data_IF_836649338823
#
_entry.id   IF_836649338823
#
_cell.length_a   1.000
_cell.length_b   1.000
_cell.length_c   1.000
_cell.angle_alpha   90.00
_cell.angle_beta   90.00
_cell.angle_gamma   90.00
#
_symmetry.space_group_name_H-M   'P 1'
#
loop_
_entity.id
_entity.type
_entity.pdbx_description
1 polymer ?
#
# COMPACT_ATOMS: atom_id res chain seq x y z
N UNK A 1 62.35 3.48 4.85
CA UNK A 1 61.24 3.60 5.37
C UNK A 1 60.79 5.03 5.88
N UNK A 2 61.29 6.35 5.77
CA UNK A 2 61.00 7.60 5.70
C UNK A 2 60.24 7.81 4.55
N UNK A 3 60.92 7.68 3.70
CA UNK A 3 59.95 8.54 2.25
C UNK A 3 58.37 7.67 1.83
N UNK A 4 58.54 6.67 2.30
CA UNK A 4 57.13 6.09 2.34
C UNK A 4 56.04 6.52 3.34
N UNK A 5 56.44 6.63 4.34
CA UNK A 5 55.66 7.46 5.86
C UNK A 5 55.22 8.85 5.47
N UNK A 6 56.37 9.50 4.86
CA UNK A 6 55.78 11.06 4.23
C UNK A 6 54.78 10.59 2.96
N UNK A 7 54.51 9.49 2.08
CA UNK A 7 53.77 10.05 1.14
C UNK A 7 52.14 9.48 1.43
N UNK A 8 52.54 8.43 2.73
CA UNK A 8 51.43 8.31 3.48
C UNK A 8 50.48 9.51 3.83
N UNK A 9 51.18 9.97 4.77
CA UNK A 9 50.96 11.15 5.71
C UNK A 9 50.28 12.17 4.42
N UNK A 10 50.88 12.05 3.51
CA UNK A 10 50.33 13.37 2.42
C UNK A 10 48.80 12.90 1.83
N UNK A 11 48.95 11.94 1.28
CA UNK A 11 47.40 10.81 1.20
C UNK A 11 46.36 11.22 2.08
N UNK A 12 46.92 11.02 3.04
CA UNK A 12 45.70 10.87 4.23
C UNK A 12 45.66 12.19 4.55
N UNK A 13 46.16 13.64 4.29
CA UNK A 13 45.89 14.78 4.62
C UNK A 13 44.70 15.53 3.19
N UNK A 14 45.43 14.87 2.01
CA UNK A 14 44.57 15.21 0.70
C UNK A 14 42.99 14.06 1.28
N UNK A 15 43.09 13.27 1.52
CA UNK A 15 41.58 12.77 1.39
C UNK A 15 40.73 13.11 3.11
N UNK A 16 41.68 13.83 4.44
CA UNK A 16 40.38 14.53 5.24
C UNK A 16 40.51 16.04 4.04
N UNK A 17 41.06 16.42 3.64
CA UNK A 17 40.61 18.09 2.82
C UNK A 17 39.58 17.69 1.49
N UNK A 18 39.57 16.83 0.99
CA UNK A 18 38.51 15.94 0.14
C UNK A 18 37.26 15.89 0.59
N UNK A 19 37.46 14.98 1.90
CA UNK A 19 36.06 14.94 2.86
C UNK A 19 35.98 15.64 3.32
N UNK A 20 36.69 17.03 3.84
CA UNK A 20 36.18 18.38 4.15
C UNK A 20 35.11 19.13 3.20
N UNK A 21 35.70 19.29 2.17
CA UNK A 21 35.14 20.48 0.59
C UNK A 21 33.61 19.00 0.34
N UNK A 22 33.61 18.03 0.60
CA UNK A 22 32.45 16.90 0.44
C UNK A 22 31.48 17.31 1.53
N UNK A 23 31.76 17.41 2.56
CA UNK A 23 31.15 18.23 3.77
C UNK A 23 30.50 19.72 3.85
N UNK A 24 31.49 20.40 3.02
CA UNK A 24 31.09 21.91 2.69
C UNK A 24 29.80 22.02 1.41
N UNK A 25 30.24 20.96 0.56
CA UNK A 25 29.44 21.21 -0.69
C UNK A 25 28.13 20.59 -0.69
N UNK A 26 28.03 19.51 0.01
CA UNK A 26 26.62 18.90 0.30
C UNK A 26 25.64 20.29 0.66
N UNK A 27 24.41 20.40 0.01
CA UNK A 27 23.75 21.41 0.02
C UNK A 27 23.19 20.68 1.59
N UNK A 28 22.68 21.73 2.31
CA UNK A 28 21.97 21.05 3.52
C UNK A 28 20.42 20.76 2.86
N UNK A 29 20.19 19.27 3.50
CA UNK A 29 18.86 18.51 3.24
C UNK A 29 17.75 19.94 3.82
N UNK A 30 17.51 20.53 3.51
CA UNK A 30 16.34 21.18 3.40
C UNK A 30 15.54 20.33 4.43
N UNK A 31 15.03 20.42 5.42
CA UNK A 31 14.02 19.78 6.49
C UNK A 31 12.84 20.76 5.79
N UNK A 32 11.84 19.76 5.32
CA UNK A 32 10.42 19.92 4.43
C UNK A 32 9.91 20.21 5.48
N UNK A 33 9.23 21.53 5.34
CA UNK A 33 8.18 22.12 6.74
C UNK A 33 7.73 20.65 7.01
N UNK A 34 7.11 21.07 8.65
CA UNK A 34 6.02 20.33 9.15
C UNK A 34 4.47 20.95 8.40
N UNK A 35 3.77 20.15 8.04
CA UNK A 35 2.93 20.50 6.93
C UNK A 35 2.05 21.52 7.63
N UNK A 36 2.19 22.91 7.12
CA UNK A 36 1.34 23.84 7.47
C UNK A 36 0.13 23.73 7.94
N UNK A 37 -0.26 24.08 8.91
CA UNK A 37 -1.66 24.10 9.96
C UNK A 37 -3.12 24.74 8.48
N UNK A 38 -2.82 25.14 7.38
CA UNK A 38 -3.46 24.95 6.42
C UNK A 38 -4.34 24.05 5.63
N UNK A 39 -4.09 22.73 6.13
CA UNK A 39 -4.63 21.59 5.53
C UNK A 39 -4.04 20.86 4.48
N UNK A 40 -4.30 20.00 3.92
CA UNK A 40 -3.64 19.44 3.02
C UNK A 40 -3.86 20.14 1.62
N UNK A 41 -2.83 20.51 0.62
CA UNK A 41 -3.16 21.30 -0.50
C UNK A 41 -4.58 20.14 -1.73
N UNK A 42 -5.16 20.77 -2.24
CA UNK A 42 -6.26 20.52 -2.96
C UNK A 42 -6.88 19.46 -2.45
N UNK A 43 -7.55 19.42 -0.99
CA UNK A 43 -8.96 19.29 -0.02
C UNK A 43 -10.04 19.41 -1.09
N UNK A 44 -10.80 18.06 -1.34
CA UNK A 44 -11.81 18.23 -2.25
C UNK A 44 -11.64 18.29 -3.84
N UNK A 45 -10.31 18.42 -4.28
CA UNK A 45 -10.24 18.37 -5.55
C UNK A 45 -10.08 17.43 -6.51
N UNK A 46 -10.38 16.90 -7.65
CA UNK A 46 -10.95 15.70 -8.38
C UNK A 46 -9.48 14.91 -8.49
N UNK A 47 -9.68 13.37 -8.35
CA UNK A 47 -8.88 12.35 -8.63
C UNK A 47 -8.47 12.29 -10.06
N UNK A 48 -7.29 12.48 -10.76
CA UNK A 48 -7.27 12.60 -12.40
C UNK A 48 -6.51 11.50 -12.74
N UNK A 49 -6.30 10.38 -11.83
CA UNK A 49 -5.55 9.02 -12.19
C UNK A 49 -4.12 8.98 -12.57
N UNK A 50 -3.13 8.64 -12.36
CA UNK A 50 -1.32 7.94 -12.50
C UNK A 50 -1.27 8.10 -14.04
N UNK A 51 -2.24 7.95 -14.85
CA UNK A 51 -2.12 8.27 -16.34
C UNK A 51 -1.98 9.31 -16.97
N UNK A 52 -2.43 10.60 -15.86
CA UNK A 52 -2.32 12.04 -15.46
C UNK A 52 -1.01 12.41 -15.83
N UNK A 53 -0.48 11.85 -14.79
CA UNK A 53 1.07 12.27 -14.23
C UNK A 53 1.65 11.96 -15.71
N UNK A 54 2.13 10.88 -16.40
CA UNK A 54 2.41 10.58 -16.82
C UNK A 54 2.90 11.34 -18.33
N UNK A 55 2.05 12.37 -18.03
CA UNK A 55 2.08 13.08 -19.25
C UNK A 55 3.52 14.63 -19.28
N UNK A 56 3.39 14.62 -18.08
CA UNK A 56 4.65 15.18 -17.43
C UNK A 56 5.91 14.47 -16.84
N UNK A 57 5.54 13.53 -15.84
CA UNK A 57 6.39 13.05 -14.79
C UNK A 57 7.21 11.45 -15.63
N UNK A 58 7.46 12.07 -16.88
CA UNK A 58 8.16 10.74 -17.84
C UNK A 58 9.03 9.34 -16.91
N UNK A 59 9.60 9.93 -16.22
CA UNK A 59 11.24 9.06 -15.83
C UNK A 59 10.77 8.30 -14.55
N UNK A 60 9.50 8.71 -14.56
CA UNK A 60 8.92 7.24 -12.81
C UNK A 60 8.53 5.91 -13.07
N UNK A 61 9.38 5.56 -13.59
CA UNK A 61 9.55 4.35 -14.27
C UNK A 61 9.86 3.53 -13.23
N UNK A 62 10.14 3.78 -11.81
CA UNK A 62 10.44 3.15 -11.06
C UNK A 62 9.36 2.91 -9.99
N UNK A 63 8.37 3.52 -10.42
CA UNK A 63 6.75 3.17 -9.48
C UNK A 63 5.92 2.16 -10.09
N UNK A 64 6.33 2.44 -11.54
CA UNK A 64 5.26 0.98 -12.25
C UNK A 64 6.28 -0.04 -12.12
N UNK A 65 7.46 -0.70 -12.10
CA UNK A 65 7.72 -1.63 -11.85
C UNK A 65 7.57 -2.02 -9.82
N UNK A 66 7.17 -0.93 -9.07
CA UNK A 66 7.07 -1.36 -7.89
C UNK A 66 5.80 -2.11 -7.62
N UNK A 67 6.10 -3.09 -6.85
CA UNK A 67 4.34 -3.73 -5.71
C UNK A 67 3.35 -2.78 -5.54
N UNK A 68 3.77 -1.11 -5.60
CA UNK A 68 2.41 -0.36 -4.61
C UNK A 68 1.69 -0.28 -6.67
N UNK A 69 2.82 -0.49 -7.75
CA UNK A 69 1.59 0.10 -9.41
C UNK A 69 1.17 -2.11 -9.46
N UNK A 70 1.56 -3.15 -8.71
CA UNK A 70 0.90 -4.19 -9.00
C UNK A 70 0.49 -5.06 -7.96
N UNK A 71 0.03 -4.21 -6.84
CA UNK A 71 -0.93 -5.02 -5.83
C UNK A 71 -2.38 -5.97 -5.75
N UNK A 72 -2.89 -5.25 -7.27
CA UNK A 72 -3.83 -5.56 -8.17
C UNK A 72 -3.25 -5.82 -9.24
N UNK A 73 -3.69 -7.05 -9.33
CA UNK A 73 -3.08 -7.33 -11.02
C UNK A 73 -4.73 -8.14 -11.91
N UNK A 74 -4.51 -7.82 -12.74
CA UNK A 74 -5.84 -8.65 -13.99
C UNK A 74 -5.38 -9.91 -13.73
N UNK A 75 -6.49 -10.55 -13.99
CA UNK A 75 -6.12 -12.32 -14.32
C UNK A 75 -5.34 -12.76 -15.59
N UNK A 76 -4.48 -13.43 -15.26
CA UNK A 76 -4.08 -14.02 -16.36
C UNK A 76 -2.89 -15.47 -15.74
N UNK A 77 -2.61 -16.08 -16.95
CA UNK A 77 -1.47 -17.14 -16.54
C UNK A 77 -0.29 -16.88 -16.30
N UNK A 78 0.08 -15.87 -16.17
CA UNK A 78 1.05 -14.95 -15.70
C UNK A 78 1.07 -14.01 -14.54
N UNK A 79 -0.27 -13.93 -14.31
CA UNK A 79 -0.61 -12.91 -12.54
C UNK A 79 -0.86 -14.20 -11.37
N UNK A 80 -1.58 -15.37 -11.98
CA UNK A 80 -1.66 -16.10 -11.04
C UNK A 80 -0.53 -17.27 -10.71
N UNK A 81 0.05 -17.35 -9.72
CA UNK A 81 1.11 -17.93 -9.46
C UNK A 81 0.88 -19.27 -8.94
N UNK A 82 -0.80 -19.81 -8.46
CA UNK A 82 -0.76 -20.54 -7.34
C UNK A 82 -1.34 -21.74 -8.37
N UNK A 83 -0.92 -23.07 -7.57
CA UNK A 83 -1.60 -24.12 -8.47
C UNK A 83 -2.61 -24.32 -8.26
N UNK A 84 -3.63 -24.78 -9.41
CA UNK A 84 -4.90 -24.71 -9.03
C UNK A 84 -5.09 -26.09 -9.27
N UNK A 85 -4.54 -27.04 -9.44
CA UNK A 85 -4.97 -28.47 -9.67
C UNK A 85 -4.91 -28.85 -8.17
N UNK A 86 -4.57 -28.64 -7.05
CA UNK A 86 -5.31 -29.03 -6.05
C UNK A 86 -6.33 -28.43 -5.25
N UNK A 87 -7.20 -29.23 -5.82
CA UNK A 87 -8.55 -29.42 -5.54
C UNK A 87 -9.33 -29.29 -4.29
N UNK A 88 -8.73 -30.16 -3.57
CA UNK A 88 -9.50 -30.64 -2.25
C UNK A 88 -8.84 -29.36 -1.32
N UNK A 89 -7.10 -28.52 -1.36
CA UNK A 89 -7.13 -27.59 -0.75
C UNK A 89 -8.16 -26.24 -0.97
N UNK A 90 -8.74 -25.99 -2.02
CA UNK A 90 -9.62 -24.57 -2.67
C UNK A 90 -11.04 -25.35 -2.74
N UNK A 91 -11.43 -26.02 -2.21
CA UNK A 91 -13.04 -26.49 -2.49
C UNK A 91 -13.41 -25.56 -1.35
N UNK A 92 -14.50 -24.72 -1.31
CA UNK A 92 -15.08 -24.35 -0.75
C UNK A 92 -16.59 -24.22 -1.01
N UNK A 93 -17.60 -23.73 -0.57
CA UNK A 93 -19.03 -23.49 -0.66
C UNK A 93 -19.47 -22.09 -1.59
N UNK A 94 -19.58 -21.83 -2.50
CA UNK A 94 -19.86 -20.52 -2.96
C UNK A 94 -21.21 -20.10 -2.77
N UNK A 95 -21.55 -18.79 -2.99
CA UNK A 95 -22.65 -18.14 -2.74
C UNK A 95 -24.26 -18.69 -3.11
N UNK A 96 -23.94 -19.73 -4.36
CA UNK A 96 -24.99 -20.19 -5.17
C UNK A 96 -25.43 -21.56 -4.31
N UNK A 97 -24.63 -22.22 -3.16
CA UNK A 97 -24.42 -22.80 -2.36
C UNK A 97 -23.71 -24.08 -2.89
N UNK A 98 -22.87 -24.14 -4.01
CA UNK A 98 -22.50 -25.07 -4.41
C UNK A 98 -21.18 -25.31 -3.99
N UNK A 99 -20.17 -26.82 -3.47
CA UNK A 99 -18.94 -26.97 -3.14
C UNK A 99 -18.42 -27.41 -4.28
N UNK A 100 -17.58 -26.82 -4.38
CA UNK A 100 -16.35 -27.12 -5.99
C UNK A 100 -14.99 -26.29 -5.38
N UNK A 101 -13.88 -26.66 -6.24
CA UNK A 101 -12.39 -26.40 -6.27
C UNK A 101 -12.63 -24.79 -7.18
N UNK A 102 -12.41 -24.04 -6.57
CA UNK A 102 -11.90 -22.65 -6.63
C UNK A 102 -11.07 -22.59 -8.70
N UNK A 103 -11.51 -22.50 -9.59
CA UNK A 103 -10.51 -22.61 -10.77
C UNK A 103 -10.27 -21.11 -11.41
N UNK A 104 -9.54 -20.66 -12.74
CA UNK A 104 -9.16 -19.33 -13.05
C UNK A 104 -10.03 -18.56 -13.41
N UNK A 105 -11.38 -18.83 -13.57
CA UNK A 105 -12.82 -18.12 -14.23
C UNK A 105 -13.62 -17.83 -13.41
N UNK A 106 -13.30 -17.87 -12.04
CA UNK A 106 -13.67 -17.33 -10.90
C UNK A 106 -13.04 -16.35 -10.18
N UNK A 107 -12.08 -15.75 -10.77
CA UNK A 107 -10.94 -15.08 -10.21
C UNK A 107 -11.31 -13.62 -11.14
N UNK A 108 -11.39 -13.01 -10.47
CA UNK A 108 -11.56 -11.11 -11.13
C UNK A 108 -10.21 -10.44 -11.29
N UNK A 109 -9.47 -10.21 -10.08
CA UNK A 109 -8.44 -9.50 -9.32
C UNK A 109 -7.70 -10.65 -8.42
N UNK A 110 -5.53 -10.64 -8.86
CA UNK A 110 -5.36 -11.23 -8.26
C UNK A 110 -4.86 -9.94 -7.56
N UNK A 111 -4.50 -10.65 -5.72
CA UNK A 111 -4.23 -9.64 -5.20
C UNK A 111 -2.47 -9.86 -4.74
N UNK A 112 -1.57 -8.93 -5.05
CA UNK A 112 0.00 -9.99 -4.72
C UNK A 112 0.58 -8.94 -4.00
N UNK A 113 1.56 -9.98 -3.04
CA UNK A 113 2.75 -9.20 -2.60
C UNK A 113 4.04 -10.23 -2.60
N UNK A 114 5.32 -9.94 -2.18
CA UNK A 114 6.29 -11.07 -2.58
C UNK A 114 5.97 -12.37 -2.07
N UNK A 115 5.76 -12.56 -0.86
CA UNK A 115 5.17 -13.77 -0.21
C UNK A 115 3.65 -14.25 -0.14
N UNK A 116 2.48 -13.92 -0.94
CA UNK A 116 1.47 -14.78 -0.99
C UNK A 116 0.95 -13.77 -1.63
N UNK A 117 -0.53 -14.64 -2.58
CA UNK A 117 -1.26 -14.24 -3.36
C UNK A 117 -2.67 -14.25 -2.89
N UNK A 118 -3.58 -13.42 -2.67
CA UNK A 118 -5.17 -14.04 -2.44
C UNK A 118 -5.73 -13.64 -3.54
N UNK A 119 -7.18 -13.43 -4.15
CA UNK A 119 -8.05 -13.47 -4.65
C UNK A 119 -9.40 -13.13 -4.54
N UNK A 120 -9.61 -11.98 -5.73
CA UNK A 120 -10.94 -11.38 -5.70
C UNK A 120 -12.45 -11.74 -6.57
N UNK A 121 -13.44 -12.26 -6.47
CA UNK A 121 -14.21 -12.54 -7.08
C UNK A 121 -15.37 -12.13 -7.40
N UNK A 122 -15.61 -11.09 -8.47
CA UNK A 122 -16.61 -10.08 -8.84
C UNK A 122 -17.83 -10.97 -9.33
N UNK A 123 -18.71 -11.41 -8.11
CA UNK A 123 -20.19 -12.82 -8.70
C UNK A 123 -21.25 -11.76 -8.71
N UNK A 124 -21.92 -11.52 -9.38
CA UNK A 124 -23.53 -11.11 -9.24
C UNK A 124 -24.39 -11.75 -8.70
N UNK A 125 -24.78 -11.36 -7.46
CA UNK A 125 -25.82 -11.05 -6.49
C UNK A 125 -27.09 -11.19 -6.81
N UNK A 126 -27.97 -11.55 -5.80
CA UNK A 126 -29.40 -12.07 -6.04
C UNK A 126 -30.05 -10.69 -6.20
N UNK A 127 -29.79 -8.94 -5.80
CA UNK A 127 -30.41 -8.14 -6.67
C UNK A 127 -29.91 -7.80 -7.83
N UNK A 128 -28.85 -8.55 -8.36
CA UNK A 128 -28.10 -8.03 -9.30
C UNK A 128 -27.06 -7.01 -9.22
N UNK A 129 -26.73 -7.04 -8.29
CA UNK A 129 -25.39 -5.89 -8.26
C UNK A 129 -23.87 -6.93 -8.24
N UNK A 130 -23.24 -6.71 -8.52
CA UNK A 130 -21.80 -7.40 -7.79
C UNK A 130 -21.77 -7.28 -6.75
N UNK A 131 -21.22 -8.59 -6.03
CA UNK A 131 -20.50 -9.29 -5.23
C UNK A 131 -19.19 -9.19 -5.01
N UNK A 132 -18.15 -8.37 -4.09
CA UNK A 132 -16.70 -8.41 -4.37
C UNK A 132 -16.00 -9.59 -3.57
N UNK A 133 -16.15 -10.44 -3.83
CA UNK A 133 -15.42 -11.17 -2.93
C UNK A 133 -13.62 -11.72 -2.29
N UNK A 134 -13.80 -11.87 -1.21
CA UNK A 134 -12.56 -11.50 -1.49
C UNK A 134 -11.76 -13.46 -1.01
N UNK A 135 -11.62 -14.30 -1.88
CA UNK A 135 -11.73 -15.92 -1.59
C UNK A 135 -10.94 -16.02 -0.46
N UNK A 136 -11.50 -17.42 0.40
CA UNK A 136 -11.53 -17.52 1.61
C UNK A 136 -9.76 -18.77 1.79
N UNK A 137 -9.34 -18.47 0.79
CA UNK A 137 -7.90 -19.45 0.84
C UNK A 137 -6.64 -17.92 0.05
N UNK A 138 -5.55 -18.17 0.48
CA UNK A 138 -4.24 -17.67 0.26
C UNK A 138 -2.92 -18.42 0.05
N UNK A 139 -2.74 -18.02 -1.33
CA UNK A 139 -1.68 -19.52 -2.08
C UNK A 139 -0.06 -18.44 -1.56
N UNK A 140 0.46 -18.94 -0.42
CA UNK A 140 1.88 -19.22 0.18
C UNK A 140 2.77 -19.26 -1.14
N UNK A 141 3.36 -18.18 -1.59
CA UNK A 141 4.16 -17.74 -2.53
C UNK A 141 5.67 -18.58 -2.21
N UNK A 142 6.03 -19.63 -3.21
CA UNK A 142 7.26 -20.52 -2.23
C UNK A 142 8.69 -19.48 -2.85
N UNK A 143 9.72 -18.95 -1.71
CA UNK A 143 10.61 -17.82 -1.84
C UNK A 143 12.17 -18.20 -2.08
N UNK A 144 12.33 -19.98 -2.17
CA UNK A 144 13.23 -20.58 -2.98
C UNK A 144 13.30 -21.30 -4.07
N UNK A 145 13.64 -21.70 -4.34
CA UNK A 145 13.46 -22.76 -5.26
C UNK A 145 13.41 -24.49 -4.93
N UNK A 146 13.72 -24.44 -3.76
CA UNK A 146 13.47 -25.67 -2.76
C UNK A 146 12.25 -25.96 -2.14
N UNK A 147 11.77 -24.85 -2.72
CA UNK A 147 10.44 -24.48 -1.70
C UNK A 147 9.21 -24.84 -2.73
N UNK A 148 8.08 -25.52 -2.19
CA UNK A 148 6.83 -25.74 -2.76
C UNK A 148 5.75 -24.14 -2.07
N UNK A 149 4.92 -23.93 -3.78
CA UNK A 149 4.09 -23.05 -2.87
C UNK A 149 2.68 -23.85 -2.31
N UNK A 150 2.17 -23.22 -1.68
CA UNK A 150 0.75 -24.05 -0.60
C UNK A 150 -0.22 -23.00 -0.58
N UNK A 151 -1.22 -23.41 -0.52
CA UNK A 151 -2.52 -23.25 -0.44
C UNK A 151 -3.08 -22.89 1.41
N UNK A 152 -3.58 -21.95 1.90
CA UNK A 152 -3.50 -22.20 3.20
C UNK A 152 -4.86 -21.33 3.66
N UNK A 153 -6.24 -21.44 4.15
CA UNK A 153 -7.45 -21.23 4.45
C UNK A 153 -7.29 -19.64 4.92
N UNK A 154 -7.83 -18.65 4.41
CA UNK A 154 -8.46 -17.15 5.12
C UNK A 154 -9.70 -17.32 5.42
N UNK A 155 -10.38 -16.85 6.50
CA UNK A 155 -11.54 -16.59 6.51
C UNK A 155 -12.89 -17.28 5.82
N UNK A 156 -12.49 -18.69 5.94
CA UNK A 156 -13.49 -19.58 5.43
C UNK A 156 -14.62 -20.11 6.16
N UNK A 157 -14.87 -19.03 7.65
CA UNK A 157 -16.55 -19.02 8.21
C UNK A 157 -17.10 -18.13 7.60
N UNK A 158 -16.20 -17.14 7.12
CA UNK A 158 -17.26 -15.82 7.12
C UNK A 158 -16.50 -14.56 5.52
N UNK A 159 -16.30 -15.13 5.04
CA UNK A 159 -16.09 -14.47 3.44
C UNK A 159 -16.76 -13.98 2.85
N UNK A 160 -18.08 -14.91 2.67
CA UNK A 160 -19.27 -14.13 2.31
C UNK A 160 -19.94 -12.71 2.91
N UNK A 161 -19.25 -12.75 4.39
CA UNK A 161 -19.74 -11.40 5.39
C UNK A 161 -19.60 -10.70 4.20
N UNK A 162 -20.71 -9.04 4.42
CA UNK A 162 -20.55 -8.05 3.99
C UNK A 162 -19.56 -7.07 4.37
N UNK A 163 -18.94 -7.88 5.82
CA UNK A 163 -17.83 -7.07 6.23
C UNK A 163 -16.82 -7.31 5.55
N UNK A 164 -16.56 -8.25 4.52
CA UNK A 164 -15.26 -8.64 4.28
C UNK A 164 -15.34 -8.84 2.58
N UNK A 165 -17.10 -7.78 2.19
CA UNK A 165 -16.33 -7.21 0.93
C UNK A 165 -15.19 -6.45 0.28
N UNK A 166 -14.58 -6.72 -0.37
CA UNK A 166 -12.83 -5.97 -1.01
C UNK A 166 -13.34 -5.19 -1.00
N UNK A 167 -14.14 -4.46 -1.22
CA UNK A 167 -14.40 -2.92 -1.26
C UNK A 167 -14.90 -1.93 -0.16
N UNK A 168 -15.05 -2.91 1.26
CA UNK A 168 -15.26 -2.73 2.53
C UNK A 168 -13.80 -2.77 2.99
N UNK A 169 -13.39 -4.38 2.79
CA UNK A 169 -12.23 -4.57 3.50
C UNK A 169 -10.66 -4.03 3.45
N UNK A 170 -10.84 -3.94 1.74
CA UNK A 170 -9.53 -3.96 1.00
C UNK A 170 -9.42 -2.90 0.13
N UNK A 171 -9.93 -2.34 -0.18
CA UNK A 171 -10.17 -1.63 -1.82
C UNK A 171 -9.08 -0.04 -1.01
N UNK A 172 -9.50 0.76 0.33
CA UNK A 172 -9.50 1.95 0.88
C UNK A 172 -8.19 1.96 0.52
N UNK A 173 -6.77 0.90 0.63
CA UNK A 173 -5.67 0.48 0.42
C UNK A 173 -5.09 0.30 -1.11
N UNK A 174 -5.60 -0.65 -1.64
CA UNK A 174 -5.36 -0.82 -2.94
C UNK A 174 -6.20 0.05 -3.43
N UNK A 175 -6.71 0.76 -4.15
CA UNK A 175 -6.78 1.49 -5.02
C UNK A 175 -6.28 3.04 -4.78
N UNK A 176 -7.11 4.18 -5.65
CA UNK A 176 -6.66 5.24 -5.35
C UNK A 176 -8.33 6.29 -6.02
N UNK A 177 -8.67 7.20 -5.28
CA UNK A 177 -9.85 8.02 -5.74
C UNK A 177 -11.33 7.70 -5.13
N UNK A 178 -11.49 5.93 -4.48
CA UNK A 178 -11.98 5.72 -4.17
C UNK A 178 -13.07 6.60 -2.85
N UNK A 179 -14.17 6.58 -3.27
CA UNK A 179 -15.09 6.94 -2.11
C UNK A 179 -15.20 5.91 -1.18
N UNK A 180 -14.07 5.99 -0.46
CA UNK A 180 -14.11 5.52 1.28
C UNK A 180 -15.19 4.98 1.65
N UNK A 181 -15.76 6.45 2.13
CA UNK A 181 -17.20 6.20 3.10
C UNK A 181 -18.47 5.40 2.51
N UNK A 182 -18.54 5.06 1.38
CA UNK A 182 -19.68 4.52 0.43
C UNK A 182 -18.77 3.83 -0.54
N UNK A 183 -17.57 3.09 0.31
CA UNK A 183 -16.70 1.86 -0.81
C UNK A 183 -17.34 0.63 -1.61
N UNK A 184 -18.78 -0.02 -0.82
CA UNK A 184 -19.30 -0.38 -1.05
C UNK A 184 -20.54 -0.47 -2.00
N UNK A 185 -20.66 1.25 -2.79
CA UNK A 185 -20.97 1.26 -3.70
C UNK A 185 -20.56 1.49 -5.00
N UNK A 186 -19.16 0.56 -4.88
CA UNK A 186 -18.32 1.47 -6.02
C UNK A 186 -18.18 -0.27 -7.12
N UNK A 187 -18.87 0.20 -8.29
CA UNK A 187 -18.15 -0.97 -8.82
C UNK A 187 -17.47 -0.70 -10.58
N UNK A 188 -17.27 0.35 -10.47
CA UNK A 188 -16.31 0.71 -11.94
C UNK A 188 -14.43 0.88 -11.49
N UNK A 189 -13.78 -0.20 -11.34
CA UNK A 189 -12.47 -0.04 -11.63
C UNK A 189 -11.58 -0.36 -12.21
N UNK A 190 -10.89 0.86 -12.39
CA UNK A 190 -9.89 0.57 -13.80
C UNK A 190 -8.55 0.50 -13.41
N UNK A 191 -7.49 -0.22 -14.35
CA UNK A 191 -6.26 -0.02 -13.93
C UNK A 191 -5.50 1.05 -14.69
N UNK A 192 -4.39 1.57 -14.50
CA UNK A 192 -4.10 2.48 -15.22
C UNK A 192 -4.37 3.33 -16.42
N UNK A 193 -3.80 2.27 -17.43
CA UNK A 193 -4.02 2.13 -18.82
C UNK A 193 -5.43 2.77 -19.22
N UNK A 194 -6.46 2.33 -18.41
CA UNK A 194 -7.88 2.02 -18.87
C UNK A 194 -8.39 3.19 -17.93
N UNK A 195 -7.97 4.58 -17.07
CA UNK A 195 -8.20 5.07 -16.49
C UNK A 195 -9.89 5.38 -16.70
N UNK A 196 -9.58 6.57 -17.91
CA UNK A 196 -10.99 6.97 -18.50
C UNK A 196 -12.06 6.27 -18.53
N UNK A 197 -11.89 5.06 -18.22
CA UNK A 197 -13.27 4.21 -18.09
C UNK A 197 -13.65 3.89 -15.86
N UNK A 198 -13.08 4.75 -15.30
CA UNK A 198 -13.31 4.63 -14.19
C UNK A 198 -12.90 5.60 -13.52
N UNK A 199 -13.34 6.11 -12.35
CA UNK A 199 -13.18 6.74 -11.43
C UNK A 199 -12.36 6.63 -10.02
N UNK A 200 -12.18 5.05 -10.01
CA UNK A 200 -11.31 4.41 -8.73
C UNK A 200 -10.49 3.49 -9.91
N UNK A 201 -9.02 4.17 -9.56
CA UNK A 201 -7.73 3.42 -10.46
C UNK A 201 -7.40 2.09 -8.72
N UNK A 202 -7.36 0.98 -9.61
CA UNK A 202 -6.92 -0.07 -9.13
C UNK A 202 -5.22 0.12 -9.17
N UNK A 203 -4.98 -0.04 -7.71
CA UNK A 203 -3.24 0.48 -7.28
C UNK A 203 -3.30 1.26 -6.45
N UNK A 204 -1.85 1.14 -5.69
CA UNK A 204 -1.43 2.58 -5.02
C UNK A 204 -0.99 3.48 -5.90
N UNK A 205 -1.93 4.69 -6.76
CA UNK A 205 -1.63 5.57 -7.49
C UNK A 205 -0.94 6.38 -6.74
N UNK A 206 -0.63 7.42 -7.82
CA UNK A 206 0.51 8.45 -7.73
C UNK A 206 -0.72 9.61 -6.22
N UNK A 207 -1.36 9.50 -6.52
CA UNK A 207 -2.68 10.53 -6.28
C UNK A 207 -2.71 10.06 -4.19
N UNK A 208 -2.48 8.45 -4.10
CA UNK A 208 -2.45 7.90 -2.95
C UNK A 208 -1.34 8.55 -1.96
N UNK A 209 -0.32 8.77 -2.60
CA UNK A 209 0.50 9.66 -1.54
C UNK A 209 1.14 11.13 -1.75
N UNK A 210 0.23 11.56 -3.09
CA UNK A 210 -0.04 13.00 -3.44
C UNK A 210 -0.98 13.85 -3.03
N UNK A 211 -2.10 13.17 -2.99
CA UNK A 211 -3.07 13.71 -2.98
C UNK A 211 -3.50 14.05 -4.45
N UNK A 212 -5.21 13.93 -4.30
CA UNK A 212 -6.07 14.69 -6.03
C UNK A 212 -5.54 15.41 -6.43
N UNK A 213 -5.00 15.40 -7.99
CA UNK A 213 -4.25 16.34 -9.04
C UNK A 213 -5.17 16.82 -9.56
N UNK A 214 -6.58 17.26 -9.26
CA UNK A 214 -7.61 17.65 -10.18
C UNK A 214 -6.70 19.13 -10.40
N UNK A 215 -6.22 19.51 -9.72
CA UNK A 215 -5.85 21.38 -9.75
C UNK A 215 -4.39 21.27 -9.89
N UNK A 216 -3.37 20.10 -9.78
CA UNK A 216 -2.24 20.37 -10.53
C UNK A 216 -2.07 20.27 -12.05
N UNK A 217 -2.96 20.26 -12.51
CA UNK A 217 -3.36 20.28 -13.71
C UNK A 217 -2.95 21.24 -14.36
N UNK A 218 -1.65 21.73 -15.07
CA UNK A 218 -1.37 23.28 -15.12
C UNK A 218 -0.75 24.24 -14.48
N UNK A 219 -0.78 23.60 -12.81
CA UNK A 219 -0.04 24.34 -11.98
C UNK A 219 1.02 23.56 -10.80
N UNK A 220 2.13 23.63 -11.08
CA UNK A 220 3.38 22.90 -10.37
C UNK A 220 3.04 22.98 -8.78
N UNK A 221 2.44 24.14 -7.91
CA UNK A 221 2.29 24.05 -6.52
C UNK A 221 1.45 23.65 -5.81
N UNK A 222 0.99 22.54 -5.75
CA UNK A 222 -0.65 22.30 -5.06
C UNK A 222 -0.42 20.42 -5.17
N UNK A 223 0.59 19.79 -5.15
CA UNK A 223 0.53 18.67 -4.36
C UNK A 223 1.26 17.97 -3.17
N UNK A 224 0.96 17.23 -2.31
CA UNK A 224 1.86 17.00 -1.39
C UNK A 224 3.41 16.34 -1.37
N UNK A 225 4.35 16.89 -1.22
CA UNK A 225 5.99 16.42 -1.12
C UNK A 225 6.52 16.59 0.03
N UNK A 226 6.17 15.06 0.92
CA UNK A 226 6.72 15.00 2.51
C UNK A 226 6.62 13.72 2.33
N UNK A 227 8.00 13.05 2.84
CA UNK A 227 8.56 12.48 3.98
C UNK A 227 7.72 11.88 4.85
N UNK A 228 6.46 12.44 5.39
CA UNK A 228 6.17 12.24 6.60
C UNK A 228 5.56 10.82 6.27
N UNK A 229 5.63 9.95 7.56
CA UNK A 229 5.62 8.41 7.94
C UNK A 229 4.32 8.16 7.79
N UNK A 230 3.53 8.84 8.21
CA UNK A 230 1.70 9.28 7.88
C UNK A 230 1.00 8.59 6.85
N UNK A 231 1.62 9.01 5.98
CA UNK A 231 1.29 9.08 4.38
C UNK A 231 1.78 7.27 4.38
N UNK A 232 2.88 6.68 4.47
CA UNK A 232 3.00 5.30 4.33
C UNK A 232 1.89 4.66 5.32
N UNK A 233 1.26 4.79 6.74
CA UNK A 233 0.76 4.64 7.88
C UNK A 233 -0.71 4.25 7.29
N UNK A 234 -1.29 5.04 6.21
CA UNK A 234 -2.48 4.65 6.15
C UNK A 234 -2.21 3.50 5.68
N UNK A 235 -1.82 2.77 4.64
CA UNK A 235 -1.87 1.53 4.28
C UNK A 235 -0.72 0.43 5.29
N UNK A 236 -0.42 0.93 5.65
CA UNK A 236 1.16 0.45 6.59
C UNK A 236 1.02 0.24 7.73
N UNK A 237 -0.03 -0.11 8.32
CA UNK A 237 -0.97 -0.28 9.72
C UNK A 237 -1.81 -1.11 9.83
N UNK A 238 -2.07 -1.81 11.09
CA UNK A 238 -3.27 -2.26 11.66
C UNK A 238 -4.14 -1.40 12.38
N UNK A 239 -5.15 -1.61 12.52
CA UNK A 239 -6.26 -0.55 12.61
C UNK A 239 -7.46 -1.18 12.14
N UNK A 240 -8.22 0.27 12.45
CA UNK A 240 -9.74 0.68 11.57
C UNK A 240 -9.66 2.37 11.61
N UNK A 241 -11.01 2.68 10.56
CA UNK A 241 -11.62 4.39 11.28
C UNK A 241 -12.27 4.07 12.35
N UNK A 242 -12.50 5.54 12.71
CA UNK A 242 -13.04 5.87 14.15
C UNK A 242 -14.96 4.88 14.13
N UNK A 243 -15.40 4.31 13.26
CA UNK A 243 -16.79 3.77 12.97
C UNK A 243 -16.34 2.48 13.34
N UNK A 244 -15.21 1.77 13.16
CA UNK A 244 -14.66 0.04 12.83
C UNK A 244 -15.58 -0.12 12.22
N UNK A 245 -15.70 0.21 10.59
CA UNK A 245 -16.31 -0.58 9.50
C UNK A 245 -14.96 -1.02 8.54
N UNK A 246 -14.14 0.21 8.84
CA UNK A 246 -12.94 -0.28 7.69
C UNK A 246 -11.57 -0.45 8.72
N UNK A 247 -10.98 -0.81 7.78
CA UNK A 247 -9.80 -1.06 8.22
C UNK A 247 -8.71 -0.37 7.64
N UNK A 248 -9.52 0.67 7.47
CA UNK A 248 -8.32 2.07 6.51
C UNK A 248 -9.04 3.24 6.83
N UNK A 249 -7.92 3.90 6.69
CA UNK A 249 -8.58 5.89 6.94
C UNK A 249 -9.55 6.15 5.91
N UNK A 250 -10.40 6.02 6.31
CA UNK A 250 -11.82 6.89 5.18
C UNK A 250 -11.49 8.10 4.90
N UNK A 251 -11.22 9.13 5.94
CA UNK A 251 -11.13 10.43 5.87
C UNK A 251 -9.63 10.58 5.66
N UNK A 252 -8.71 10.10 5.31
CA UNK A 252 -7.27 10.30 5.43
C UNK A 252 -6.86 10.99 3.83
N UNK A 253 -6.72 12.30 3.93
CA UNK A 253 -5.47 12.35 2.35
C UNK A 253 -3.98 12.81 2.68
N UNK A 254 -3.36 12.86 2.19
CA UNK A 254 -1.92 12.83 2.21
C UNK A 254 -1.66 14.50 2.63
N UNK A 255 -1.22 14.52 3.53
CA UNK A 255 -0.64 16.08 4.23
C UNK A 255 -2.13 16.31 5.68
N UNK A 256 -3.01 15.58 5.83
CA UNK A 256 -3.34 15.08 7.51
C UNK A 256 -2.73 14.46 7.98
N UNK A 257 -3.35 14.78 9.31
CA UNK A 257 -2.87 13.81 10.48
C UNK A 257 -3.71 12.11 10.19
N UNK A 258 -2.76 11.48 10.70
CA UNK A 258 -3.32 10.06 10.93
C UNK A 258 -3.57 10.17 12.66
N UNK A 259 -4.33 10.32 12.76
CA UNK A 259 -4.82 10.31 14.29
C UNK A 259 -5.81 9.49 14.77
N UNK A 260 -6.31 9.33 15.70
CA UNK A 260 -7.45 8.90 16.23
C UNK A 260 -8.59 8.92 16.21
N UNK A 261 -9.05 10.26 15.18
CA UNK A 261 -10.60 11.13 14.47
C UNK A 261 -10.37 10.58 13.24
N UNK A 262 -9.25 9.81 12.56
CA UNK A 262 -8.86 9.06 11.22
C UNK A 262 -8.77 8.08 11.32
N UNK A 263 -8.29 7.11 11.92
CA UNK A 263 -7.39 5.66 12.28
C UNK A 263 -7.03 5.61 13.40
N UNK A 264 -7.67 4.86 14.05
CA UNK A 264 -7.71 4.17 15.48
C UNK A 264 -6.84 2.78 15.11
N UNK A 265 -5.27 3.03 15.77
CA UNK A 265 -4.12 1.95 15.27
C UNK A 265 -4.83 1.16 16.51
N UNK A 266 -4.67 -0.62 15.68
CA UNK A 266 -4.44 -1.49 16.61
C UNK A 266 -3.74 -1.66 18.07
N UNK A 267 -4.13 -1.78 19.40
CA UNK A 267 -3.64 -1.76 20.37
C UNK A 267 -3.00 -2.98 20.79
N UNK A 268 -1.44 -2.75 21.51
CA UNK A 268 -0.19 -3.33 21.53
C UNK A 268 -0.65 -3.98 22.42
N UNK A 269 -1.85 -4.45 23.22
CA UNK A 269 -2.20 -5.76 24.23
C UNK A 269 -3.28 -6.50 23.13
N UNK A 270 -3.40 -6.38 21.61
CA UNK A 270 -4.02 -7.22 20.82
C UNK A 270 -3.15 -8.01 20.57
N UNK A 271 -3.14 -9.64 21.11
CA UNK A 271 -2.34 -10.68 20.88
C UNK A 271 -2.32 -11.52 19.46
N UNK A 272 -3.28 -10.84 18.79
CA UNK A 272 -3.05 -11.38 17.29
C UNK A 272 -2.56 -10.44 16.27
N UNK A 273 -2.11 -9.10 16.85
CA UNK A 273 -1.57 -8.10 16.10
C UNK A 273 0.20 -8.38 16.54
N UNK A 274 0.12 -8.68 18.07
CA UNK A 274 1.31 -8.17 18.55
C UNK A 274 1.92 -9.37 19.34
N UNK A 275 3.27 -9.83 18.97
CA UNK A 275 3.91 -10.26 20.24
C UNK A 275 4.19 -9.64 21.04
N UNK A 276 3.99 -10.39 22.62
CA UNK A 276 4.95 -9.44 23.93
C UNK A 276 5.89 -8.47 23.69
N UNK A 277 6.85 -9.00 22.56
CA UNK A 277 7.97 -8.25 22.81
C UNK A 277 7.91 -7.37 22.03
N UNK A 278 6.77 -6.39 21.66
CA UNK A 278 5.99 -5.48 21.30
C UNK A 278 6.47 -4.89 19.49
N UNK A 279 7.22 -6.33 19.15
CA UNK A 279 7.27 -6.82 17.63
C UNK A 279 5.50 -7.43 16.69
N UNK A 280 5.38 -7.20 15.18
CA UNK A 280 4.39 -7.18 15.44
C UNK A 280 4.27 -8.67 14.28
N UNK A 281 3.27 -9.15 14.45
CA UNK A 281 2.65 -10.67 14.00
C UNK A 281 1.89 -10.23 12.59
N UNK A 282 1.77 -9.68 12.06
CA UNK A 282 1.27 -9.08 10.51
C UNK A 282 1.87 -7.54 10.29
N UNK A 283 1.72 -7.69 9.21
CA UNK A 283 2.14 -6.09 8.95
C UNK A 283 1.61 -5.08 9.57
N UNK A 284 2.41 -3.87 10.23
CA UNK A 284 2.31 -3.09 11.28
C UNK A 284 3.56 -2.14 11.09
N UNK A 285 3.72 -2.23 10.17
CA UNK A 285 5.40 -1.49 10.29
C UNK A 285 5.35 0.28 10.47
N UNK A 286 4.05 0.43 10.28
CA UNK A 286 3.78 2.12 11.04
C UNK A 286 4.17 2.19 12.53
N UNK A 287 3.33 1.68 12.66
CA UNK A 287 3.11 1.25 14.35
C UNK A 287 4.27 0.84 15.33
N UNK A 288 4.85 -0.30 14.74
CA UNK A 288 6.67 -0.36 14.73
C UNK A 288 7.53 0.96 14.70
N UNK A 289 7.26 1.30 14.13
CA UNK A 289 7.86 2.71 13.76
C UNK A 289 8.22 3.73 14.63
N UNK A 290 7.20 4.47 14.92
CA UNK A 290 6.35 4.70 16.21
C UNK A 290 7.26 4.46 17.38
N UNK A 291 7.49 3.41 17.23
CA UNK A 291 8.23 2.48 18.92
C UNK A 291 9.23 2.95 18.83
N UNK A 292 10.14 3.23 17.27
CA UNK A 292 11.71 3.38 17.15
C UNK A 292 12.17 4.37 17.72
N UNK A 293 13.15 4.12 18.09
CA UNK A 293 14.20 5.58 18.14
C UNK A 293 14.15 6.81 16.23
N UNK A 294 14.02 5.77 15.70
CA UNK A 294 13.76 6.38 14.06
C UNK A 294 12.95 7.37 14.33
N UNK A 295 11.71 7.42 14.69
CA UNK A 295 10.54 7.99 14.85
C UNK A 295 11.10 9.52 15.40
N UNK A 296 11.53 9.44 16.89
CA UNK A 296 12.03 10.76 17.82
C UNK A 296 13.43 10.61 17.46
N UNK A 297 13.92 10.58 16.12
CA UNK A 297 15.39 10.78 15.67
C UNK A 297 15.64 12.06 15.95
N UNK A 298 14.92 12.95 15.23
CA UNK A 298 14.89 14.71 15.39
C UNK A 298 14.80 15.15 16.22
N UNK A 299 14.16 14.77 17.26
CA UNK A 299 13.97 15.07 18.58
C UNK A 299 14.87 15.49 19.83
N UNK A 300 15.62 13.99 19.33
CA UNK A 300 17.08 13.38 20.01
C UNK A 300 18.06 14.26 19.65
N UNK A 301 18.08 15.27 18.40
CA UNK A 301 19.02 15.98 17.91
C UNK A 301 19.69 17.33 18.35
N UNK A 302 18.44 17.62 18.98
CA UNK A 302 17.94 19.10 19.59
C UNK A 302 18.31 19.09 21.00
#
# INVERSE_FOLDING_TARGET
MKTRFVVLVGIGLCLLAAGIVWLLAADPVQATPPLQDDGPPNLGADYVGTVFCRMCHTQEEAWHASGHAQIVQPVSDDTILADLNDTAAVTITWPDGSERPITADDITYVLGGRAIQQYVSVIEIEDGTPGYYVLPVTWNIPQSEDQTGMWTPYHLEDWQDPSRDWRVACAGCHTTGLDRANASEATKFAFVEDWQKGAVELNAGCESCHGPGGNHRGNADTLVASPDAQICGQCHAQGHDPSGEHAYPVGFQPGMALDETTFVLSPEDDTSIWWNTGHARSYNQYAEWLKSGHATSLDTLQ
#
